data_IF_904215553602
#
_entry.id   IF_904215553602
#
_cell.length_a   1.000
_cell.length_b   1.000
_cell.length_c   1.000
_cell.angle_alpha   90.00
_cell.angle_beta   90.00
_cell.angle_gamma   90.00
#
_symmetry.space_group_name_H-M   'P 1'
#
loop_
_entity.id
_entity.type
_entity.pdbx_description
1 polymer ?
#
# COMPACT_ATOMS: atom_id res chain seq x y z
N UNK A 1 -8.57 -7.99 -3.26
CA UNK A 1 -9.67 -7.62 -3.75
C UNK A 1 -10.31 -8.81 -5.25
N UNK A 2 -9.62 -8.50 -6.14
CA UNK A 2 -9.80 -9.26 -7.13
C UNK A 2 -10.64 -11.30 -6.44
N UNK A 3 -9.36 -11.84 -5.65
CA UNK A 3 -9.94 -12.93 -4.95
C UNK A 3 -11.49 -12.39 -4.20
N UNK A 4 -12.18 -11.72 -3.68
CA UNK A 4 -13.01 -11.16 -3.45
C UNK A 4 -14.16 -10.82 -4.37
N UNK A 5 -13.82 -10.86 -5.70
CA UNK A 5 -14.83 -10.20 -6.63
C UNK A 5 -14.60 -11.92 -7.40
N UNK A 6 -14.29 -12.82 -7.15
CA UNK A 6 -14.16 -14.10 -8.33
C UNK A 6 -14.68 -15.08 -6.82
N UNK A 7 -14.93 -15.24 -5.62
CA UNK A 7 -15.18 -15.92 -4.81
C UNK A 7 -16.07 -15.17 -3.63
N UNK A 8 -17.00 -14.42 -4.12
CA UNK A 8 -17.52 -13.93 -2.67
C UNK A 8 -17.95 -14.81 -1.70
N UNK A 9 -18.40 -15.93 -1.53
CA UNK A 9 -19.27 -17.10 -1.50
C UNK A 9 -18.13 -17.53 -0.14
N UNK A 10 -17.31 -17.08 -0.34
CA UNK A 10 -15.85 -17.53 0.80
C UNK A 10 -14.97 -16.34 2.04
N UNK A 11 -15.70 -15.13 1.66
CA UNK A 11 -15.29 -13.76 2.32
C UNK A 11 -16.37 -13.33 2.59
N UNK A 12 -15.93 -13.92 4.35
CA UNK A 12 -16.72 -13.49 5.36
C UNK A 12 -16.53 -11.92 5.77
N UNK A 13 -15.41 -11.49 5.41
CA UNK A 13 -15.29 -9.59 5.64
C UNK A 13 -13.64 -9.21 5.18
N UNK A 14 -13.70 -8.29 4.44
CA UNK A 14 -12.48 -7.61 3.63
C UNK A 14 -12.10 -6.30 4.86
N UNK A 15 -10.42 -6.80 5.23
CA UNK A 15 -9.82 -5.88 5.64
C UNK A 15 -8.97 -5.10 4.56
N UNK A 16 -8.74 -3.54 4.52
CA UNK A 16 -7.49 -2.71 3.35
C UNK A 16 -7.34 -2.12 4.37
N UNK A 17 -5.65 -1.95 4.06
CA UNK A 17 -4.98 -1.77 5.07
C UNK A 17 -4.16 -0.92 4.30
N UNK A 18 -3.97 0.62 4.05
CA UNK A 18 -3.13 1.37 3.33
C UNK A 18 -3.27 0.73 1.79
N UNK A 19 -4.59 0.54 1.05
CA UNK A 19 -4.13 -0.19 -0.11
C UNK A 19 -4.69 0.94 -1.56
N UNK A 20 -4.39 0.82 -2.20
CA UNK A 20 -4.49 1.59 -3.69
C UNK A 20 -5.63 1.12 -4.12
N UNK A 21 -6.40 1.95 -4.31
CA UNK A 21 -7.72 2.11 -5.46
C UNK A 21 -7.15 1.36 -6.71
N UNK A 22 -8.45 1.29 -7.76
CA UNK A 22 -8.11 1.25 -9.59
C UNK A 22 -8.14 3.12 -9.48
N UNK A 23 -7.09 2.93 -10.84
CA UNK A 23 -6.98 4.49 -11.51
C UNK A 23 -8.60 5.04 -11.71
N UNK A 24 -8.61 5.88 -11.98
CA UNK A 24 -9.14 6.94 -12.37
C UNK A 24 -9.11 7.95 -13.78
N UNK A 25 -9.84 7.46 -14.88
CA UNK A 25 -9.26 8.47 -16.04
C UNK A 25 -9.63 9.56 -15.91
N UNK A 26 -8.70 10.44 -15.82
CA UNK A 26 -8.37 11.98 -15.35
C UNK A 26 -7.70 12.57 -14.30
N UNK A 27 -7.63 11.50 -13.32
CA UNK A 27 -6.86 11.65 -11.78
C UNK A 27 -5.15 11.88 -12.52
N UNK A 28 -4.43 12.56 -12.06
CA UNK A 28 -3.59 13.02 -12.61
C UNK A 28 -2.39 11.78 -11.61
N UNK A 29 -1.64 11.15 -12.99
CA UNK A 29 -0.63 10.22 -11.85
C UNK A 29 -0.24 11.68 -10.78
N UNK A 30 -0.21 10.98 -9.94
CA UNK A 30 0.70 11.34 -8.70
C UNK A 30 2.28 11.40 -9.75
N UNK A 31 1.74 12.39 -10.77
CA UNK A 31 3.26 12.76 -11.80
C UNK A 31 4.54 12.21 -10.72
N UNK A 32 5.13 11.26 -11.16
CA UNK A 32 6.51 10.96 -10.34
C UNK A 32 6.61 12.55 -11.63
N UNK A 33 6.77 13.99 -11.22
CA UNK A 33 7.07 14.73 -11.84
C UNK A 33 8.90 14.41 -11.32
N UNK A 34 9.34 15.16 -12.38
CA UNK A 34 10.89 14.33 -12.00
C UNK A 34 11.47 15.77 -11.53
N UNK A 35 10.91 15.36 -9.65
CA UNK A 35 10.82 16.90 -8.63
C UNK A 35 12.10 16.04 -8.44
N UNK A 36 12.93 16.67 -7.92
CA UNK A 36 14.50 16.54 -7.54
C UNK A 36 14.36 16.00 -5.97
N UNK A 37 12.74 16.01 -5.16
CA UNK A 37 12.27 15.71 -4.04
C UNK A 37 11.81 13.97 -3.83
N UNK A 38 11.47 13.49 -5.30
CA UNK A 38 11.67 11.63 -5.44
C UNK A 38 12.63 10.75 -4.09
N UNK A 39 11.84 10.22 -3.74
CA UNK A 39 13.17 8.97 -3.51
C UNK A 39 13.88 8.88 -3.96
N UNK A 40 15.27 8.35 -3.91
CA UNK A 40 15.89 7.64 -4.99
C UNK A 40 15.66 6.23 -5.50
N UNK A 41 15.17 5.58 -4.42
CA UNK A 41 14.65 4.69 -4.58
C UNK A 41 13.63 4.13 -5.84
N UNK A 42 12.52 4.84 -5.31
CA UNK A 42 11.68 5.25 -6.98
C UNK A 42 12.24 5.76 -7.96
N UNK A 43 12.98 6.62 -7.80
CA UNK A 43 13.22 7.06 -8.92
C UNK A 43 14.64 6.45 -9.90
N UNK A 44 14.90 5.36 -9.47
CA UNK A 44 15.94 3.91 -9.84
C UNK A 44 14.88 3.11 -10.52
N UNK A 45 13.57 2.20 -9.46
CA UNK A 45 12.69 1.70 -9.94
C UNK A 45 11.92 2.26 -11.22
N UNK A 46 11.83 3.43 -11.90
CA UNK A 46 11.13 4.03 -12.63
C UNK A 46 11.81 3.96 -13.92
N UNK A 47 13.08 3.80 -14.21
CA UNK A 47 14.09 3.22 -15.60
C UNK A 47 14.69 2.09 -15.37
N UNK A 48 13.95 1.29 -17.02
CA UNK A 48 14.50 0.04 -16.54
C UNK A 48 15.99 -0.49 -17.01
N UNK A 49 16.68 0.52 -17.09
CA UNK A 49 18.39 0.06 -17.36
C UNK A 49 18.46 0.08 -15.91
N UNK A 50 18.17 0.79 -14.46
CA UNK A 50 18.38 0.67 -13.12
C UNK A 50 17.61 -0.48 -12.59
N UNK A 51 16.44 -0.92 -13.04
CA UNK A 51 15.87 -1.75 -12.47
C UNK A 51 16.48 -3.16 -12.71
N UNK A 52 17.36 -3.18 -14.11
CA UNK A 52 18.42 -4.55 -14.17
C UNK A 52 19.39 -4.41 -12.57
N UNK A 53 20.08 -2.92 -12.55
CA UNK A 53 21.12 -3.12 -11.82
C UNK A 53 20.44 -3.92 -10.19
N UNK A 54 19.28 -3.30 -10.14
CA UNK A 54 18.17 -3.49 -8.52
C UNK A 54 18.13 -4.83 -8.43
N UNK A 55 17.97 -5.67 -9.46
CA UNK A 55 18.21 -7.16 -9.67
C UNK A 55 19.25 -7.60 -9.19
N UNK A 56 20.27 -7.28 -9.25
CA UNK A 56 21.96 -7.74 -8.95
C UNK A 56 22.60 -7.14 -7.63
N UNK A 57 21.67 -6.18 -7.57
CA UNK A 57 22.30 -5.02 -6.13
C UNK A 57 21.56 -4.09 -5.76
N UNK A 58 20.99 -4.49 -4.48
CA UNK A 58 20.45 -3.55 -3.57
C UNK A 58 21.05 -2.97 -2.92
N UNK A 59 21.68 -2.10 -2.60
CA UNK A 59 22.13 -1.44 -1.36
C UNK A 59 21.62 -0.96 -0.08
N UNK A 60 21.83 -1.19 1.04
CA UNK A 60 20.89 -1.21 2.50
C UNK A 60 20.53 0.15 2.64
N UNK A 61 21.26 1.22 2.02
CA UNK A 61 20.53 2.43 2.11
C UNK A 61 19.48 2.80 1.35
N UNK A 62 19.09 1.95 0.40
CA UNK A 62 17.89 1.84 -0.50
C UNK A 62 16.71 1.27 -0.09
N UNK A 63 16.82 0.41 0.58
CA UNK A 63 16.31 -0.05 2.21
C UNK A 63 15.46 0.79 3.20
N UNK A 64 16.73 0.95 3.43
CA UNK A 64 16.08 2.30 4.75
C UNK A 64 15.65 3.43 4.51
N UNK A 65 15.59 4.08 3.27
CA UNK A 65 15.24 5.12 2.25
C UNK A 65 13.70 4.83 2.42
N UNK A 66 13.31 3.54 1.62
CA UNK A 66 12.10 3.15 1.57
C UNK A 66 11.45 2.69 2.84
N UNK A 67 11.80 2.43 4.17
CA UNK A 67 11.21 2.36 5.00
C UNK A 67 11.40 3.89 5.54
N UNK A 68 11.65 4.41 5.73
CA UNK A 68 11.67 5.93 6.03
C UNK A 68 10.58 6.51 5.14
N UNK A 69 10.30 6.42 3.96
CA UNK A 69 9.40 6.75 3.20
C UNK A 69 7.99 6.21 3.55
N UNK A 70 7.97 5.06 3.58
CA UNK A 70 6.43 4.22 4.45
C UNK A 70 5.95 4.53 5.70
N UNK A 71 6.93 5.51 6.66
CA UNK A 71 6.35 5.90 7.96
C UNK A 71 6.35 7.15 7.84
N UNK A 72 5.57 7.85 8.42
CA UNK A 72 5.58 9.44 9.46
C UNK A 72 6.29 9.29 10.31
N UNK A 73 6.17 8.38 11.77
CA UNK A 73 6.76 8.60 12.82
C UNK A 73 8.38 8.00 12.23
N UNK A 74 9.37 8.83 12.12
CA UNK A 74 11.19 8.37 11.47
C UNK A 74 11.68 8.11 12.85
N UNK A 75 11.24 7.93 13.92
CA UNK A 75 12.30 7.22 15.32
C UNK A 75 11.89 5.76 15.06
N UNK A 76 10.81 5.76 14.55
CA UNK A 76 10.50 4.09 14.36
C UNK A 76 11.14 3.60 13.46
N UNK A 77 12.24 4.04 12.28
CA UNK A 77 12.92 3.45 11.38
C UNK A 77 14.69 3.35 12.24
N UNK A 78 14.52 1.95 12.83
CA UNK A 78 15.34 1.89 13.68
C UNK A 78 16.61 1.20 12.77
N UNK A 79 17.99 1.29 12.97
CA UNK A 79 18.64 -0.13 11.84
C UNK A 79 18.35 -1.26 12.03
N UNK A 80 18.33 -1.65 13.41
CA UNK A 80 17.98 -3.13 13.10
C UNK A 80 16.34 -3.32 11.71
N UNK A 81 15.35 -2.44 12.16
CA UNK A 81 14.32 -2.28 11.16
C UNK A 81 14.72 -2.61 10.27
N UNK A 82 15.41 -1.97 9.69
CA UNK A 82 16.20 -1.58 8.48
C UNK A 82 16.80 -1.97 7.79
N UNK A 83 17.43 -3.13 8.60
CA UNK A 83 18.16 -4.74 8.42
C UNK A 83 17.26 -5.51 8.18
N UNK A 84 16.23 -5.53 9.06
CA UNK A 84 15.19 -6.32 8.83
C UNK A 84 14.46 -6.74 7.50
N UNK A 85 14.19 -5.17 7.01
CA UNK A 85 13.89 -4.72 5.74
C UNK A 85 14.60 -5.01 4.21
N UNK A 86 15.44 -4.80 4.52
CA UNK A 86 16.60 -5.06 3.64
C UNK A 86 16.60 -6.55 3.27
N UNK A 87 16.95 -7.51 4.66
CA UNK A 87 17.05 -8.82 4.47
C UNK A 87 16.01 -9.75 3.44
N UNK A 88 15.02 -8.91 3.73
CA UNK A 88 13.74 -9.64 3.30
C UNK A 88 13.30 -9.31 1.77
N UNK A 89 14.03 -8.07 1.50
CA UNK A 89 14.70 -7.53 -0.36
C UNK A 89 15.08 -8.16 -0.78
N UNK A 90 16.01 -9.40 -0.07
CA UNK A 90 17.78 -10.38 -0.48
C UNK A 90 16.89 -11.39 -1.10
N UNK A 91 15.86 -11.58 0.12
CA UNK A 91 15.09 -13.22 -0.54
C UNK A 91 15.13 -13.53 -2.00
N UNK A 92 15.39 -14.78 -2.40
CA UNK A 92 15.13 -15.21 -3.60
C UNK A 92 13.60 -15.01 -4.07
N UNK A 93 13.24 -14.25 -5.44
CA UNK A 93 12.03 -13.91 -6.21
C UNK A 93 11.53 -12.55 -5.45
N UNK A 94 12.04 -11.65 -4.42
CA UNK A 94 12.01 -10.65 -3.98
C UNK A 94 11.85 -9.53 -4.66
N UNK A 95 13.49 -8.96 -5.35
CA UNK A 95 13.26 -8.44 -6.20
C UNK A 95 12.35 -8.15 -7.37
N UNK A 96 12.75 -9.66 -8.03
CA UNK A 96 11.49 -9.90 -9.35
C UNK A 96 10.46 -9.24 -9.26
N UNK A 97 9.63 -9.48 -7.77
CA UNK A 97 8.27 -9.11 -7.32
C UNK A 97 8.56 -7.77 -7.06
N UNK A 98 9.05 -7.09 -6.34
CA UNK A 98 9.23 -5.81 -6.24
C UNK A 98 9.43 -5.02 -7.50
N UNK A 99 10.14 -5.13 -8.63
CA UNK A 99 10.37 -4.66 -9.86
C UNK A 99 8.91 -5.06 -10.82
N UNK A 100 8.45 -6.13 -10.87
CA UNK A 100 7.27 -6.12 -11.38
C UNK A 100 6.00 -5.56 -10.73
N UNK A 101 5.93 -5.03 -9.81
CA UNK A 101 5.22 -4.20 -9.19
C UNK A 101 4.78 -2.85 -10.02
N UNK A 102 6.38 -2.42 -10.00
CA UNK A 102 6.30 -0.91 -10.92
C UNK A 102 6.04 -1.18 -12.26
N UNK A 103 6.02 -2.37 -12.86
CA UNK A 103 6.65 -2.76 -14.28
C UNK A 103 5.44 -2.72 -14.99
N UNK A 104 4.18 -3.43 -14.53
CA UNK A 104 2.76 -3.38 -15.04
C UNK A 104 1.49 -2.81 -15.03
N UNK A 105 0.70 -2.71 -15.77
CA UNK A 105 -0.61 -2.43 -15.58
C UNK A 105 -1.25 -3.31 -14.65
N UNK A 106 -1.19 -2.81 -13.34
CA UNK A 106 -2.09 -3.37 -11.94
C UNK A 106 -3.54 -3.94 -12.17
N UNK A 107 -4.41 -2.96 -12.82
CA UNK A 107 -5.79 -2.92 -12.79
C UNK A 107 -6.43 -2.63 -14.28
N UNK A 108 -5.43 -3.12 -15.15
CA UNK A 108 -6.18 -2.67 -16.52
C UNK A 108 -6.88 -1.54 -16.94
N UNK A 109 -7.93 -1.68 -17.41
CA UNK A 109 -9.04 -0.86 -17.78
C UNK A 109 -10.07 -0.98 -16.67
N UNK A 110 -10.26 -1.43 -15.37
CA UNK A 110 -11.05 -1.20 -14.51
C UNK A 110 -11.02 -0.32 -13.96
N UNK A 111 -12.16 0.25 -13.47
CA UNK A 111 -12.71 1.55 -12.76
C UNK A 111 -13.25 1.29 -11.23
N UNK A 112 -13.51 2.79 -10.53
CA UNK A 112 -13.71 2.16 -8.89
C UNK A 112 -14.94 2.15 -8.63
N UNK A 113 -15.91 2.00 -10.02
CA UNK A 113 -17.22 1.24 -10.13
C UNK A 113 -17.13 -0.47 -9.20
N UNK A 114 -16.14 -0.90 -10.01
CA UNK A 114 -16.05 -2.53 -9.77
C UNK A 114 -16.07 -2.70 -8.20
N UNK A 115 -16.37 -1.78 -7.47
CA UNK A 115 -16.00 -1.76 -5.92
C UNK A 115 -17.33 -2.28 -5.46
N UNK A 116 -18.25 -1.70 -6.16
CA UNK A 116 -19.90 -2.37 -5.71
C UNK A 116 -20.34 -3.18 -6.35
N UNK A 117 -19.15 -4.50 -6.59
CA UNK A 117 -19.63 -5.81 -6.43
C UNK A 117 -18.92 -6.24 -5.53
N UNK A 118 -18.18 -5.74 -4.48
CA UNK A 118 -18.08 -6.31 -3.15
C UNK A 118 -19.47 -6.28 -2.33
N UNK A 119 -19.71 -7.69 -1.59
CA UNK A 119 -20.74 -7.58 -1.23
C UNK A 119 -20.59 -8.19 0.35
N UNK A 120 -19.45 -8.37 0.94
CA UNK A 120 -18.64 -8.41 2.12
C UNK A 120 -18.32 -7.04 2.68
N UNK A 121 -19.12 -6.97 4.29
CA UNK A 121 -18.49 -6.11 5.28
C UNK A 121 -17.42 -6.01 4.77
N UNK A 122 -16.63 -4.22 4.79
CA UNK A 122 -15.00 -3.71 4.62
C UNK A 122 -15.05 -2.86 5.59
N UNK A 123 -13.89 -3.15 5.80
CA UNK A 123 -12.89 -2.05 6.89
C UNK A 123 -11.61 -1.30 5.99
N UNK A 124 -11.52 -0.03 5.71
CA UNK A 124 -10.39 0.12 4.75
C UNK A 124 -9.73 0.81 6.86
N UNK A 125 -8.59 0.73 6.43
CA UNK A 125 -7.64 1.47 7.33
C UNK A 125 -6.43 2.15 6.70
N UNK A 126 -5.94 4.00 6.29
CA UNK A 126 -5.15 4.47 6.11
C UNK A 126 -4.75 5.49 6.60
N UNK A 127 -3.14 5.52 6.60
CA UNK A 127 -2.64 7.03 7.06
C UNK A 127 -3.00 8.18 6.42
N UNK A 128 -3.19 8.92 7.22
CA UNK A 128 -3.29 10.40 6.57
C UNK A 128 -2.02 10.95 5.55
N UNK A 129 -0.63 10.43 6.34
CA UNK A 129 0.65 11.08 5.59
C UNK A 129 1.12 10.00 5.05
N UNK A 130 0.43 8.92 4.26
CA UNK A 130 1.00 8.25 3.65
C UNK A 130 1.63 8.57 2.25
N UNK A 131 2.73 8.56 2.35
CA UNK A 131 3.63 8.82 1.07
C UNK A 131 3.83 8.04 0.13
N UNK A 132 3.21 6.95 0.40
CA UNK A 132 3.06 5.78 -0.93
C UNK A 132 1.99 5.22 -1.42
N UNK A 133 0.67 5.86 -0.99
CA UNK A 133 -0.41 5.51 -1.73
C UNK A 133 -1.38 6.76 -0.67
N UNK A 134 -1.56 7.47 -2.10
CA UNK A 134 -2.36 8.38 -1.39
C UNK A 134 -3.89 8.05 -1.03
N UNK A 135 -4.10 8.87 0.51
CA UNK A 135 -5.43 8.82 1.37
C UNK A 135 -6.69 8.46 0.51
N UNK A 136 -6.30 9.40 -0.82
CA UNK A 136 -8.06 9.57 -1.75
C UNK A 136 -7.89 8.56 -2.38
N UNK A 137 -7.30 7.17 -2.45
CA UNK A 137 -7.45 6.07 -2.41
C UNK A 137 -8.52 5.47 -1.19
N UNK A 138 -8.39 5.74 -0.49
CA UNK A 138 -9.95 5.90 0.47
C UNK A 138 -11.27 5.72 0.70
N UNK A 139 -11.60 6.68 -0.63
CA UNK A 139 -12.65 8.07 -0.97
C UNK A 139 -12.81 6.79 -2.39
N UNK A 140 -12.24 6.16 -2.74
CA UNK A 140 -12.96 5.33 -3.45
C UNK A 140 -13.47 4.14 -3.33
N UNK A 141 -12.83 3.59 -2.32
CA UNK A 141 -13.43 2.41 -1.54
C UNK A 141 -15.01 3.19 -0.92
N UNK A 142 -14.78 3.87 -0.24
CA UNK A 142 -16.37 5.07 0.79
C UNK A 142 -17.45 4.95 -0.12
N UNK A 143 -16.77 5.61 -1.39
CA UNK A 143 -17.88 5.96 -2.16
C UNK A 143 -18.66 4.62 -3.20
N UNK A 144 -17.88 3.82 -2.75
CA UNK A 144 -18.09 2.46 -3.68
C UNK A 144 -18.74 0.90 -3.78
N UNK A 145 -17.86 0.89 -2.20
CA UNK A 145 -17.88 -0.07 -1.73
C UNK A 145 -19.32 -0.27 -1.25
N UNK A 146 -20.69 -1.08 -0.76
CA UNK A 146 -21.81 -1.16 -0.11
C UNK A 146 -22.02 -0.90 1.10
N UNK A 147 -20.91 -1.83 1.93
CA UNK A 147 -21.04 -1.82 2.87
C UNK A 147 -19.30 -1.86 3.54
N UNK A 148 -18.82 -0.08 3.69
CA UNK A 148 -17.52 -0.03 4.39
C UNK A 148 -17.63 0.69 5.68
N UNK A 149 -16.60 0.32 6.36
CA UNK A 149 -16.48 1.36 7.63
C UNK A 149 -14.72 2.10 7.05
N UNK A 150 -14.62 3.13 6.98
CA UNK A 150 -13.15 3.81 7.03
C UNK A 150 -12.79 4.59 8.15
N UNK A 151 -11.06 4.34 8.51
CA UNK A 151 -10.49 4.82 9.23
C UNK A 151 -9.42 5.58 8.83
N UNK A 152 -9.28 6.60 9.10
CA UNK A 152 -8.42 7.13 8.90
C UNK A 152 -7.43 7.79 10.12
N UNK A 153 -5.97 7.42 9.99
CA UNK A 153 -5.00 7.70 10.90
C UNK A 153 -4.32 8.82 10.94
N UNK A 154 -4.32 10.13 11.44
CA UNK A 154 -3.43 10.91 11.74
C UNK A 154 -2.19 10.90 12.23
N UNK A 155 -1.10 11.40 11.60
CA UNK A 155 0.04 10.91 11.98
C UNK A 155 0.25 9.48 11.89
N UNK A 156 0.38 9.16 10.71
CA UNK A 156 0.46 7.87 10.42
C UNK A 156 0.75 7.65 9.17
N UNK A 157 2.27 6.91 8.62
CA UNK A 157 1.82 6.35 6.92
C UNK A 157 1.43 5.56 6.59
N UNK A 158 2.50 4.59 5.55
CA UNK A 158 1.90 3.55 5.24
C UNK A 158 1.97 2.36 5.76
N UNK A 159 2.45 2.36 7.12
CA UNK A 159 2.34 1.39 8.12
C UNK A 159 1.75 1.25 9.40
N UNK A 160 0.06 1.58 8.99
CA UNK A 160 -0.65 1.66 10.45
C UNK A 160 -0.55 0.74 11.45
N UNK A 161 -0.25 -0.87 11.13
CA UNK A 161 -0.14 -1.83 12.22
C UNK A 161 1.27 -2.14 12.85
N UNK A 162 2.39 -0.76 12.22
CA UNK A 162 3.72 -1.30 12.79
C UNK A 162 3.58 0.48 13.22
N UNK A 163 2.92 1.50 13.21
CA UNK A 163 3.23 3.14 13.60
C UNK A 163 2.07 3.16 14.84
N UNK A 164 0.93 2.02 14.59
CA UNK A 164 -0.05 2.19 16.10
C UNK A 164 -0.80 0.78 16.12
N UNK A 165 0.12 -0.36 16.70
CA UNK A 165 -0.72 -1.40 16.36
C UNK A 165 -1.76 -1.35 17.48
N UNK A 166 -1.92 -0.98 18.91
CA UNK A 166 -2.80 -0.80 19.68
C UNK A 166 -4.11 -0.62 18.80
N UNK A 167 -4.45 0.31 18.33
CA UNK A 167 -4.97 0.84 17.77
C UNK A 167 -5.81 0.71 16.77
N UNK A 168 -4.88 -0.16 15.54
CA UNK A 168 -4.94 -0.78 14.30
C UNK A 168 -5.74 -2.21 15.15
N UNK A 169 -5.03 -2.82 15.72
CA UNK A 169 -5.66 -4.02 15.87
C UNK A 169 -7.41 -4.30 17.11
N UNK A 170 -6.97 -2.92 17.77
CA UNK A 170 -8.37 -2.52 18.64
C UNK A 170 -9.60 -2.59 17.48
N UNK A 171 -9.06 -1.59 16.26
CA UNK A 171 -10.43 -1.66 14.90
C UNK A 171 -10.77 -2.15 14.26
N UNK A 172 -9.93 -3.35 14.00
CA UNK A 172 -9.77 -4.86 13.23
C UNK A 172 -10.84 -5.39 14.33
N UNK A 173 -10.88 -5.67 15.76
CA UNK A 173 -11.55 -6.43 16.69
C UNK A 173 -12.92 -6.19 16.56
N UNK A 174 -12.86 -4.60 16.91
CA UNK A 174 -14.21 -4.09 17.00
C UNK A 174 -15.06 -4.38 15.74
N UNK A 175 -14.54 -4.43 14.40
CA UNK A 175 -15.06 -4.22 13.21
C UNK A 175 -15.63 -6.18 12.99
N UNK A 176 -14.90 -6.70 13.32
CA UNK A 176 -14.82 -8.22 13.34
C UNK A 176 -16.07 -8.60 14.15
N UNK A 177 -16.04 -8.16 15.45
CA UNK A 177 -17.45 -8.12 16.77
C UNK A 177 -18.78 -7.78 16.16
N UNK A 178 -18.57 -6.70 15.33
CA UNK A 178 -19.68 -6.30 14.54
C UNK A 178 -20.72 -6.76 13.64
N UNK A 179 -19.42 -7.77 12.94
CA UNK A 179 -20.15 -8.89 11.90
C UNK A 179 -20.47 -10.23 11.98
N UNK A 180 -20.32 -10.79 13.53
CA UNK A 180 -20.77 -11.91 14.06
C UNK A 180 -22.17 -12.03 14.55
#
# INVERSE_FOLDING_TARGET
MRYTLQHPEQINSLILIASSSVRVEGEKEAESDEDECSPLAWRLLSSNFTRKILLVFTPKFLAEQGLKTSIYDQDLATKEWANEFHELVLLEGSREAIISMFSGDRYGNETPEIFKQISAPTLVIHGEEDNLIDVESSKHFEENIPEVAVKIYSNIGHLPMYEDPERTAKDIRDFIDTIR
#
